data_IF_358216688478
#
_entry.id   IF_358216688478
#
_cell.length_a   1.000
_cell.length_b   1.000
_cell.length_c   1.000
_cell.angle_alpha   90.00
_cell.angle_beta   90.00
_cell.angle_gamma   90.00
#
_symmetry.space_group_name_H-M   'P 1'
#
loop_
_entity.id
_entity.type
_entity.pdbx_description
1 polymer ?
#
# COMPACT_ATOMS: atom_id res chain seq x y z
N UNK A 1 -24.36 18.40 -24.75
CA UNK A 1 -23.43 18.32 -23.96
C UNK A 1 -22.74 17.55 -22.75
N UNK A 2 -22.41 16.54 -22.10
CA UNK A 2 -22.59 16.30 -20.79
C UNK A 2 -21.63 17.88 -19.84
N UNK A 3 -22.59 17.57 -18.92
CA UNK A 3 -21.91 18.52 -17.68
C UNK A 3 -21.63 18.16 -16.65
N UNK A 4 -20.23 18.49 -15.85
CA UNK A 4 -19.90 17.66 -14.96
C UNK A 4 -21.24 18.43 -13.50
N UNK A 5 -21.28 17.38 -12.99
CA UNK A 5 -22.29 17.75 -12.10
C UNK A 5 -21.69 18.36 -10.39
N UNK A 6 -20.75 17.13 -10.12
CA UNK A 6 -20.30 16.97 -8.53
C UNK A 6 -18.48 16.71 -9.09
N UNK A 7 -17.83 17.00 -8.32
CA UNK A 7 -16.42 16.38 -7.67
C UNK A 7 -15.76 16.24 -6.37
N UNK A 8 -15.56 15.24 -6.07
CA UNK A 8 -15.60 15.18 -4.38
C UNK A 8 -14.11 13.94 -4.11
N UNK A 9 -13.15 14.23 -3.41
CA UNK A 9 -12.07 13.85 -2.88
C UNK A 9 -12.15 13.10 -1.67
N UNK A 10 -12.52 11.46 -2.37
CA UNK A 10 -12.91 10.48 -1.45
C UNK A 10 -12.16 10.46 -0.38
N UNK A 11 -10.89 10.54 -0.37
CA UNK A 11 -9.49 10.43 0.27
C UNK A 11 -8.54 11.79 0.62
N UNK A 12 -8.94 12.78 1.07
CA UNK A 12 -7.88 14.00 1.17
C UNK A 12 -6.38 13.45 1.99
N UNK A 13 -5.63 14.02 1.37
CA UNK A 13 -4.21 13.88 2.23
C UNK A 13 -4.80 14.41 3.29
N UNK A 14 -3.53 14.03 4.62
CA UNK A 14 -3.53 14.45 5.90
C UNK A 14 -3.35 16.22 5.77
N UNK A 15 -3.45 17.23 6.32
CA UNK A 15 -3.15 18.23 6.71
C UNK A 15 -1.71 18.46 7.28
N UNK A 16 -1.16 17.32 7.62
CA UNK A 16 0.20 17.21 8.18
C UNK A 16 0.54 16.18 7.95
N UNK A 17 1.71 16.15 7.09
CA UNK A 17 2.14 14.79 7.24
C UNK A 17 2.52 14.21 8.62
N UNK A 18 2.23 13.20 9.73
CA UNK A 18 2.68 12.48 10.42
C UNK A 18 4.19 12.48 10.45
N UNK A 19 4.94 12.70 11.62
CA UNK A 19 6.25 13.12 11.80
C UNK A 19 7.28 11.41 11.27
N UNK A 20 6.27 10.63 11.85
CA UNK A 20 6.67 9.05 11.11
C UNK A 20 5.35 8.29 10.35
N UNK A 21 6.09 7.73 8.76
CA UNK A 21 5.07 7.17 7.94
C UNK A 21 4.02 6.26 8.77
N UNK A 22 3.25 6.12 8.50
CA UNK A 22 2.23 5.10 8.94
C UNK A 22 2.93 3.54 8.64
N UNK A 23 3.70 3.22 9.80
CA UNK A 23 3.94 1.38 9.56
C UNK A 23 3.07 0.63 10.21
N UNK A 24 2.77 -0.52 9.59
CA UNK A 24 2.58 -1.79 10.24
C UNK A 24 3.23 -3.04 9.86
N UNK A 25 3.24 -3.97 10.70
CA UNK A 25 4.07 -5.14 10.97
C UNK A 25 3.40 -6.50 10.79
N UNK A 26 3.60 -7.10 9.48
CA UNK A 26 3.08 -7.67 9.48
C UNK A 26 3.91 -9.44 9.31
N UNK A 27 3.65 -10.77 9.77
CA UNK A 27 4.25 -11.68 9.93
C UNK A 27 4.25 -12.44 8.73
N UNK A 28 5.51 -13.23 8.85
CA UNK A 28 5.58 -14.10 7.64
C UNK A 28 4.56 -14.93 7.46
N UNK A 29 3.84 -15.60 8.48
CA UNK A 29 2.73 -16.39 8.47
C UNK A 29 1.37 -15.93 7.81
N UNK A 30 1.44 -14.38 8.11
CA UNK A 30 0.29 -13.74 7.73
C UNK A 30 0.25 -13.80 5.88
N UNK A 31 1.55 -13.24 5.57
CA UNK A 31 1.93 -12.81 4.23
C UNK A 31 1.70 -14.02 2.99
N UNK A 32 2.37 -15.29 3.14
CA UNK A 32 2.87 -16.60 2.80
C UNK A 32 1.92 -17.35 3.02
N UNK A 33 1.82 -17.58 4.31
CA UNK A 33 0.24 -19.10 5.19
C UNK A 33 1.00 -20.22 4.52
N UNK A 34 0.13 -21.22 4.08
CA UNK A 34 1.03 -22.22 3.96
C UNK A 34 2.40 -22.49 2.84
N UNK A 35 2.17 -21.27 1.90
CA UNK A 35 3.50 -21.44 1.23
C UNK A 35 4.90 -21.20 1.91
N UNK A 36 5.11 -21.01 2.73
CA UNK A 36 6.01 -20.55 3.57
C UNK A 36 7.36 -21.81 2.90
N UNK A 37 8.38 -20.94 3.19
CA UNK A 37 9.28 -22.03 2.32
C UNK A 37 10.28 -22.77 3.44
N UNK A 38 10.48 -23.99 3.68
CA UNK A 38 10.40 -25.39 4.77
C UNK A 38 11.55 -24.53 5.69
N UNK A 39 11.58 -24.61 6.77
CA UNK A 39 12.61 -23.77 8.19
C UNK A 39 12.61 -22.22 8.21
N UNK A 40 11.59 -21.46 7.27
CA UNK A 40 11.65 -20.01 7.52
C UNK A 40 10.62 -19.79 8.81
N UNK A 41 11.04 -19.24 9.89
CA UNK A 41 9.92 -19.02 11.14
C UNK A 41 8.79 -17.90 10.74
N UNK A 42 7.48 -18.58 10.91
CA UNK A 42 6.35 -17.77 10.69
C UNK A 42 6.12 -16.57 11.10
N UNK A 43 6.73 -16.31 12.68
CA UNK A 43 6.47 -15.24 13.23
C UNK A 43 7.51 -13.79 12.97
N UNK A 44 8.50 -14.39 11.87
CA UNK A 44 9.50 -13.21 10.80
C UNK A 44 9.01 -11.91 10.75
N UNK A 45 8.68 -10.84 11.84
CA UNK A 45 8.31 -9.81 11.10
C UNK A 45 8.48 -8.96 9.88
N UNK A 46 7.84 -8.55 8.96
CA UNK A 46 8.09 -7.75 8.31
C UNK A 46 7.15 -6.31 8.82
N UNK A 47 8.42 -5.03 8.74
CA UNK A 47 7.99 -3.93 9.05
C UNK A 47 7.67 -3.29 7.11
N UNK A 48 6.80 -2.74 7.29
CA UNK A 48 6.30 -1.86 5.78
C UNK A 48 5.64 -0.29 5.99
N UNK A 49 6.09 0.76 5.19
CA UNK A 49 5.82 1.78 5.32
C UNK A 49 4.70 1.58 4.34
N UNK A 50 3.50 2.59 4.49
CA UNK A 50 2.37 2.41 3.42
C UNK A 50 3.08 3.72 2.20
N UNK A 51 4.02 4.26 2.58
CA UNK A 51 4.31 5.59 1.45
C UNK A 51 5.53 4.60 0.59
N UNK A 52 6.09 3.29 1.27
CA UNK A 52 6.67 2.32 0.31
C UNK A 52 5.82 1.33 0.00
N UNK A 53 4.66 1.11 -0.23
CA UNK A 53 3.63 0.49 -0.90
C UNK A 53 3.06 1.23 -2.09
N UNK A 54 3.01 2.47 -1.26
CA UNK A 54 2.17 3.60 -2.34
C UNK A 54 3.33 3.68 -3.84
N UNK A 55 4.15 3.98 -3.51
CA UNK A 55 5.42 3.90 -4.74
C UNK A 55 5.37 2.79 -5.12
N UNK A 56 5.50 1.61 -5.00
CA UNK A 56 5.82 -0.07 -5.44
C UNK A 56 4.18 0.32 -6.04
N UNK A 57 3.38 0.38 -5.87
CA UNK A 57 1.93 0.38 -6.58
C UNK A 57 1.70 1.22 -7.63
N UNK A 58 1.87 2.59 -7.34
CA UNK A 58 2.76 3.80 -8.77
C UNK A 58 3.44 3.63 -9.63
N UNK A 59 4.26 2.42 -9.50
CA UNK A 59 5.49 2.33 -10.27
C UNK A 59 4.46 0.90 -11.15
N UNK A 60 4.00 0.35 -9.92
CA UNK A 60 3.27 -1.09 -10.99
C UNK A 60 2.38 -0.83 -11.82
N UNK A 61 1.10 0.28 -11.39
CA UNK A 61 0.07 0.71 -12.17
C UNK A 61 0.58 1.86 -13.63
N UNK A 62 1.66 2.62 -13.15
CA UNK A 62 2.26 3.11 -14.26
C UNK A 62 3.24 2.18 -15.62
N UNK A 63 3.41 0.70 -15.31
CA UNK A 63 3.69 -0.41 -16.11
C UNK A 63 2.81 -0.84 -17.10
N UNK A 64 1.40 -0.84 -16.35
CA UNK A 64 0.38 -0.92 -16.98
C UNK A 64 -0.36 -0.28 -17.67
N UNK A 65 -0.01 1.29 -17.85
CA UNK A 65 -0.37 2.84 -18.43
C UNK A 65 -1.88 2.77 -17.95
N UNK A 66 -2.13 2.57 -16.29
CA UNK A 66 -2.84 2.97 -15.39
C UNK A 66 -2.66 4.25 -14.72
N UNK A 67 -3.04 4.87 -14.13
CA UNK A 67 -2.60 6.09 -13.08
C UNK A 67 -3.44 5.41 -11.87
N UNK A 68 -2.67 5.96 -10.68
CA UNK A 68 -2.75 5.67 -8.90
C UNK A 68 -4.39 6.72 -9.31
N UNK A 69 -5.39 6.12 -8.51
CA UNK A 69 -6.69 6.69 -8.25
C UNK A 69 -7.07 7.77 -7.51
#
# INVERSE_FOLDING_TARGET
MPVMRQSETIFPAPAQAPPVPPQFQVTRGTLFGPSIVDGADPNTLFPFSIDDLRNQATGSLARMNLLPA
#
